data_IF_835531187298
#
_entry.id   IF_835531187298
#
_cell.length_a   1.000
_cell.length_b   1.000
_cell.length_c   1.000
_cell.angle_alpha   90.00
_cell.angle_beta   90.00
_cell.angle_gamma   90.00
#
_symmetry.space_group_name_H-M   'P 1'
#
loop_
_entity.id
_entity.type
_entity.pdbx_description
1 polymer ?
#
# COMPACT_ATOMS: atom_id res chain seq x y z
N UNK A 1 10.10 -19.23 4.94
CA UNK A 1 9.68 -17.97 4.80
C UNK A 1 8.67 -17.00 3.68
N UNK A 2 7.68 -17.06 3.31
CA UNK A 2 7.12 -16.56 1.89
C UNK A 2 7.49 -14.85 2.09
N UNK A 3 7.93 -14.64 1.29
CA UNK A 3 8.22 -12.90 1.15
C UNK A 3 6.42 -12.37 1.12
N UNK A 4 6.70 -10.73 1.40
CA UNK A 4 6.01 -9.95 0.77
C UNK A 4 6.18 -9.81 -0.28
N UNK A 5 4.64 -9.89 -1.36
CA UNK A 5 4.51 -9.21 -2.94
C UNK A 5 3.79 -7.97 -2.51
N UNK A 6 4.23 -7.19 -3.74
CA UNK A 6 3.84 -5.16 -4.20
C UNK A 6 3.38 -5.54 -5.20
N UNK A 7 1.88 -5.87 -5.90
CA UNK A 7 1.85 -5.14 -7.25
C UNK A 7 2.01 -3.78 -7.36
N UNK A 8 2.57 -3.59 -8.35
CA UNK A 8 3.54 -1.90 -8.69
C UNK A 8 3.06 -1.72 -10.03
N UNK A 9 3.47 -0.37 -10.16
CA UNK A 9 3.73 0.12 -11.93
C UNK A 9 4.44 1.03 -11.56
N UNK A 10 5.74 1.90 -12.05
CA UNK A 10 6.56 3.47 -11.62
C UNK A 10 5.09 4.42 -12.18
N UNK A 11 5.41 5.23 -11.26
CA UNK A 11 4.58 6.92 -10.79
C UNK A 11 2.86 6.31 -10.62
N UNK A 12 2.62 5.53 -10.16
CA UNK A 12 1.45 4.97 -9.83
C UNK A 12 1.39 4.89 -8.23
N UNK A 13 0.26 4.86 -7.74
CA UNK A 13 -0.28 4.93 -6.53
C UNK A 13 0.82 4.17 -5.48
N UNK A 14 1.47 2.92 -6.50
CA UNK A 14 2.00 2.24 -5.05
C UNK A 14 3.97 2.41 -4.86
N UNK A 15 3.82 3.86 -5.22
CA UNK A 15 5.57 4.30 -5.14
C UNK A 15 5.28 4.67 -3.29
N UNK A 16 4.41 5.28 -3.37
CA UNK A 16 3.77 5.29 -1.41
C UNK A 16 4.89 4.11 -0.34
N UNK A 17 4.08 3.19 -1.05
CA UNK A 17 4.11 1.43 -0.23
C UNK A 17 6.24 1.20 -0.55
N UNK A 18 6.35 1.51 -1.76
CA UNK A 18 6.94 0.79 -1.86
C UNK A 18 8.51 2.14 -1.09
N UNK A 19 7.95 2.97 -1.00
CA UNK A 19 9.02 4.06 -0.14
C UNK A 19 9.17 3.83 1.57
N UNK A 20 7.96 3.27 2.00
CA UNK A 20 7.72 2.82 3.00
C UNK A 20 8.79 1.17 3.38
N UNK A 21 7.82 0.75 2.71
CA UNK A 21 8.83 -0.59 2.82
C UNK A 21 10.41 -0.43 2.95
N UNK A 22 10.95 0.33 1.59
CA UNK A 22 12.71 0.57 2.01
C UNK A 22 13.11 1.52 3.05
N UNK A 23 12.03 2.50 3.45
CA UNK A 23 12.61 3.36 4.70
C UNK A 23 12.45 1.82 5.73
N UNK A 24 11.43 1.10 5.96
CA UNK A 24 11.39 0.16 7.27
C UNK A 24 12.49 -0.98 6.76
N UNK A 25 13.28 -1.34 5.93
CA UNK A 25 13.75 -2.24 5.43
C UNK A 25 13.69 -3.70 5.39
N UNK A 26 11.97 -3.47 4.70
CA UNK A 26 11.29 -4.94 4.43
C UNK A 26 11.38 -5.02 3.19
N UNK A 27 11.56 -6.67 2.94
CA UNK A 27 11.75 -6.84 2.00
C UNK A 27 10.36 -7.74 1.55
N UNK A 28 10.50 -7.09 0.50
CA UNK A 28 8.99 -7.25 -0.58
C UNK A 28 9.62 -7.69 -2.45
N UNK A 29 8.78 -8.61 -3.04
CA UNK A 29 8.89 -8.37 -4.33
C UNK A 29 8.25 -7.90 -4.87
N UNK A 30 8.30 -7.30 -5.84
CA UNK A 30 7.87 -6.43 -7.07
C UNK A 30 7.31 -6.91 -8.23
N UNK A 31 5.91 -7.22 -7.89
CA UNK A 31 5.50 -7.42 -9.29
C UNK A 31 5.05 -6.59 -9.82
N UNK A 32 5.20 -6.49 -11.23
CA UNK A 32 4.89 -5.16 -12.47
C UNK A 32 3.57 -5.84 -12.65
N UNK A 33 2.40 -4.46 -12.90
CA UNK A 33 1.38 -4.52 -13.86
C UNK A 33 1.71 -3.85 -15.10
N UNK A 34 0.83 -4.07 -15.64
CA UNK A 34 0.29 -2.76 -16.76
C UNK A 34 -0.43 -2.19 -16.37
N UNK A 35 -0.35 -0.99 -17.59
CA UNK A 35 -1.08 -0.23 -17.61
C UNK A 35 -2.86 -0.51 -17.33
N UNK A 36 -3.50 -0.40 -15.90
CA UNK A 36 -4.82 -1.06 -15.82
C UNK A 36 -5.82 -0.13 -16.93
N UNK A 37 -5.69 0.86 -16.89
CA UNK A 37 -6.40 1.52 -17.94
C UNK A 37 -6.45 1.24 -19.32
N UNK A 38 -5.50 0.92 -19.95
CA UNK A 38 -4.80 0.55 -21.03
C UNK A 38 -5.48 -1.06 -21.44
N UNK A 39 -5.10 -1.80 -20.38
CA UNK A 39 -5.26 -3.31 -20.79
C UNK A 39 -5.93 -3.77 -19.39
N UNK A 40 -7.49 -3.69 -20.23
CA UNK A 40 -8.09 -4.69 -19.27
C UNK A 40 -8.02 -6.04 -18.99
N UNK A 41 -7.24 -6.66 -19.94
CA UNK A 41 -7.00 -8.06 -19.22
C UNK A 41 -6.46 -8.19 -18.22
N UNK A 42 -5.53 -7.01 -18.10
CA UNK A 42 -4.60 -7.16 -16.92
C UNK A 42 -5.22 -6.66 -15.94
N UNK A 43 -6.07 -5.82 -15.54
CA UNK A 43 -7.18 -5.01 -14.74
C UNK A 43 -8.03 -6.36 -14.25
N UNK A 44 -8.68 -6.87 -15.19
CA UNK A 44 -9.07 -8.68 -15.10
C UNK A 44 -8.37 -9.14 -14.13
N UNK A 45 -7.42 -9.74 -14.35
CA UNK A 45 -6.42 -10.48 -13.51
C UNK A 45 -5.90 -10.30 -12.29
N UNK A 46 -5.63 -8.48 -11.47
CA UNK A 46 -5.79 -8.08 -10.56
C UNK A 46 -7.05 -8.19 -9.89
N UNK A 47 -7.97 -7.92 -10.77
CA UNK A 47 -9.24 -8.49 -9.67
C UNK A 47 -9.74 -9.54 -9.28
N UNK A 48 -8.69 -10.60 -9.78
CA UNK A 48 -9.20 -11.80 -9.07
C UNK A 48 -8.13 -11.89 -7.37
N UNK A 49 -7.52 -11.18 -7.28
CA UNK A 49 -6.92 -11.15 -6.22
C UNK A 49 -7.79 -9.97 -5.38
N UNK A 50 -7.74 -8.57 -5.79
CA UNK A 50 -8.01 -7.66 -5.25
C UNK A 50 -9.84 -6.70 -6.06
N UNK A 51 -10.67 -7.06 -5.12
CA UNK A 51 -11.90 -6.80 -6.17
C UNK A 51 -11.81 -5.10 -6.93
N UNK A 52 -11.52 -4.52 -6.57
CA UNK A 52 -11.14 -3.12 -6.85
C UNK A 52 -10.28 -3.00 -8.11
N UNK A 53 -9.16 -3.86 -8.06
CA UNK A 53 -8.58 -3.56 -9.42
C UNK A 53 -7.72 -1.88 -9.36
N UNK A 54 -6.98 -2.21 -8.46
CA UNK A 54 -6.30 -0.94 -8.31
C UNK A 54 -5.24 -1.31 -7.37
N UNK A 55 -3.71 -0.48 -7.57
CA UNK A 55 -2.48 -0.72 -6.69
C UNK A 55 -2.03 0.42 -6.00
N UNK A 56 -2.01 0.46 -4.64
CA UNK A 56 -1.20 -1.22 -4.21
C UNK A 56 -2.01 -1.98 -3.98
N UNK A 57 -1.54 -3.52 -4.44
CA UNK A 57 -1.85 -4.34 -3.42
C UNK A 57 -0.50 -5.22 -2.73
N UNK A 58 -0.72 -5.84 -1.36
CA UNK A 58 0.13 -6.26 -0.56
C UNK A 58 -0.43 -7.55 -0.45
N UNK A 59 0.56 -8.74 -0.61
CA UNK A 59 0.22 -9.80 -0.34
C UNK A 59 1.40 -10.32 0.72
N UNK A 60 0.85 -10.53 2.01
CA UNK A 60 1.46 -10.89 3.65
C UNK A 60 2.27 -12.22 3.17
N UNK A 61 3.04 -12.55 4.11
CA UNK A 61 3.98 -13.85 3.91
C UNK A 61 3.15 -14.75 4.73
N UNK A 62 1.90 -14.72 5.01
CA UNK A 62 0.71 -16.43 5.62
C UNK A 62 -0.55 -15.75 4.14
N UNK A 63 -0.45 -15.16 3.00
CA UNK A 63 -1.12 -14.78 1.76
C UNK A 63 -2.09 -14.03 2.19
N UNK A 64 -2.63 -13.61 2.97
CA UNK A 64 -3.81 -12.76 3.06
C UNK A 64 -3.24 -11.43 2.72
N UNK A 65 -4.31 -10.35 1.72
CA UNK A 65 -4.31 -9.82 0.97
C UNK A 65 -4.76 -8.37 1.37
N UNK A 66 -4.12 -7.51 1.10
CA UNK A 66 -4.46 -5.84 1.71
C UNK A 66 -4.02 -5.18 0.77
N UNK A 67 -5.01 -3.89 0.49
CA UNK A 67 -5.27 -2.92 -0.20
C UNK A 67 -5.70 -1.53 0.47
N UNK A 68 -5.66 -0.84 -0.35
CA UNK A 68 -5.66 0.74 0.19
C UNK A 68 -4.33 1.42 0.86
N UNK A 69 -3.58 2.19 -0.06
CA UNK A 69 -2.58 2.61 0.91
C UNK A 69 -2.48 3.21 2.26
N UNK A 70 -3.30 3.62 2.70
CA UNK A 70 -3.83 4.23 3.98
C UNK A 70 -3.60 3.17 4.88
N UNK A 71 -4.45 2.09 4.16
CA UNK A 71 -5.09 0.39 5.33
C UNK A 71 -3.31 -0.15 5.38
N UNK A 72 -2.35 -0.02 4.27
CA UNK A 72 -1.01 -0.84 4.06
C UNK A 72 -0.05 0.27 5.04
N UNK A 73 -0.45 1.68 4.96
CA UNK A 73 0.70 2.36 5.75
C UNK A 73 0.56 2.40 7.34
N UNK A 74 -0.80 2.02 8.02
CA UNK A 74 -0.96 1.69 9.26
C UNK A 74 -0.50 0.39 9.60
N UNK A 75 -0.94 -0.59 8.44
CA UNK A 75 -0.24 -1.95 9.04
C UNK A 75 1.38 -1.69 9.17
N UNK A 76 1.73 -1.38 7.71
CA UNK A 76 3.00 -1.59 8.64
C UNK A 76 3.76 -1.32 9.61
N UNK A 77 3.51 0.09 10.07
CA UNK A 77 3.96 0.59 10.85
C UNK A 77 3.47 -0.31 12.70
N UNK A 78 2.29 -0.70 12.40
CA UNK A 78 2.05 -1.75 13.16
C UNK A 78 3.29 -3.02 13.25
N UNK A 79 2.99 -3.42 12.45
CA UNK A 79 3.77 -4.75 11.82
C UNK A 79 5.18 -4.52 12.79
N UNK A 80 6.00 -3.32 12.22
CA UNK A 80 7.29 -3.24 12.27
C UNK A 80 7.30 -2.52 13.80
N UNK A 81 6.29 -2.07 15.03
CA UNK A 81 6.51 -1.49 15.88
C UNK A 81 7.15 -0.34 15.86
N UNK A 82 7.40 1.19 14.78
CA UNK A 82 8.23 1.91 14.67
C UNK A 82 7.39 2.65 14.61
N UNK A 83 7.90 4.52 15.28
CA UNK A 83 6.54 5.57 15.08
C UNK A 83 7.27 6.24 14.59
N UNK A 84 8.21 6.03 13.46
CA UNK A 84 9.32 7.14 12.59
C UNK A 84 8.44 7.94 11.57
N UNK A 85 7.36 6.92 11.14
CA UNK A 85 6.79 7.23 9.74
C UNK A 85 4.88 7.29 10.46
N UNK A 86 4.68 6.73 11.32
CA UNK A 86 3.48 6.73 11.84
C UNK A 86 3.05 7.03 13.28
N UNK A 87 2.87 8.00 14.12
CA UNK A 87 2.78 7.85 15.35
C UNK A 87 2.03 6.89 16.20
N UNK A 88 2.12 6.44 17.09
CA UNK A 88 1.77 5.43 18.00
C UNK A 88 0.29 5.71 18.23
N UNK A 89 -0.17 4.55 18.50
CA UNK A 89 -2.39 4.62 18.70
C UNK A 89 -2.03 5.77 19.42
N UNK A 90 -1.27 5.98 21.40
CA UNK A 90 -1.54 6.49 22.39
C UNK A 90 -0.86 7.92 21.78
N UNK A 91 -0.20 8.54 20.83
CA UNK A 91 0.77 9.67 20.92
C UNK A 91 -0.60 10.65 20.18
N UNK A 92 -0.54 11.85 20.80
CA UNK A 92 -0.83 13.40 20.53
C UNK A 92 -1.11 13.60 19.21
N UNK A 93 -0.37 13.10 18.54
CA UNK A 93 -0.16 13.66 16.93
C UNK A 93 -1.11 12.72 16.15
N UNK A 94 -1.57 11.56 16.82
CA UNK A 94 -2.29 10.64 16.01
C UNK A 94 -3.25 10.97 15.30
N UNK A 95 -4.33 11.82 15.82
CA UNK A 95 -6.00 12.05 15.24
C UNK A 95 -5.14 13.12 14.30
N UNK A 96 -4.35 13.63 14.47
CA UNK A 96 -3.95 14.78 13.07
C UNK A 96 -3.28 13.84 11.83
N UNK A 97 -2.74 13.06 12.59
CA UNK A 97 -1.82 12.02 11.12
C UNK A 97 -3.06 11.62 10.75
N UNK A 98 -4.04 10.75 11.23
CA UNK A 98 -5.06 9.96 10.51
C UNK A 98 -5.68 11.05 9.63
N UNK A 99 -6.16 12.09 10.35
CA UNK A 99 -6.90 13.05 9.19
C UNK A 99 -6.20 13.51 7.87
N UNK A 100 -4.90 14.12 7.79
CA UNK A 100 -4.43 14.57 6.99
C UNK A 100 -3.97 12.97 6.02
N UNK A 101 -3.64 11.67 6.87
CA UNK A 101 -3.64 10.56 5.85
C UNK A 101 -4.61 10.30 5.15
N UNK A 102 -5.68 10.08 5.06
CA UNK A 102 -6.93 9.86 4.74
C UNK A 102 -7.57 10.78 3.82
N UNK A 103 -7.03 11.92 4.06
CA UNK A 103 -7.15 13.38 3.24
C UNK A 103 -6.27 12.99 2.07
N UNK A 104 -5.20 12.98 2.23
CA UNK A 104 -4.45 12.62 0.71
C UNK A 104 -4.57 11.52 -0.17
N UNK A 105 -4.90 10.17 0.93
CA UNK A 105 -5.36 9.40 -0.17
C UNK A 105 -6.39 9.18 -0.98
N UNK A 106 -7.72 10.12 -0.19
CA UNK A 106 -8.82 10.34 -0.65
C UNK A 106 -9.20 11.48 -1.69
N UNK A 107 -8.43 12.38 -1.50
CA UNK A 107 -8.91 13.84 -2.18
C UNK A 107 -7.55 13.99 -3.33
N UNK A 108 -6.49 13.41 -2.90
CA UNK A 108 -4.96 13.73 -3.86
C UNK A 108 -4.77 12.59 -4.61
N UNK A 109 -4.77 11.01 -3.61
CA UNK A 109 -4.23 10.01 -4.57
C UNK A 109 -4.92 9.40 -5.86
N UNK A 110 -6.57 9.85 -5.43
CA UNK A 110 -7.28 9.50 -6.69
C UNK A 110 -7.01 10.05 -8.22
N UNK A 111 -6.24 11.01 -7.82
CA UNK A 111 -6.15 11.50 -9.82
C UNK A 111 -5.29 10.20 -10.00
N UNK A 112 -4.72 8.89 -9.56
CA UNK A 112 -3.42 8.28 -10.37
C UNK A 112 -4.25 7.06 -10.49
#
# INVERSE_FOLDING_TARGET
MSRMQLYRRNGWGSAIVEAQLAHYGLDAEGVEVADLFLDPAARRELMRISPAGQIPVLILPDGRVMSESAAITLYLADMTGRDDLVPEAGAAERPRFLRWLIFLVAQVHPCF
#
